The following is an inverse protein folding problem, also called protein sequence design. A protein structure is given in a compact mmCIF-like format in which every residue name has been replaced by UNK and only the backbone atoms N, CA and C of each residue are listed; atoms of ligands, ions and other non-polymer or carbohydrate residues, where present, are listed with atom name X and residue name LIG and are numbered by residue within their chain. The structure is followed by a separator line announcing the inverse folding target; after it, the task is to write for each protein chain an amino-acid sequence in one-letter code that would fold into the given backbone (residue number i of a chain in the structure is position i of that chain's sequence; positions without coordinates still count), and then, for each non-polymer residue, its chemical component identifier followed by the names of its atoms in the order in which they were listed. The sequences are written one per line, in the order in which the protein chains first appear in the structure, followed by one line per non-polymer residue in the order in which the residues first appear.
data_IF_644758558548
#
_entry.id   IF_644758558548
#
_cell.length_a   1.000
_cell.length_b   1.000
_cell.length_c   1.000
_cell.angle_alpha   90.00
_cell.angle_beta   90.00
_cell.angle_gamma   90.00
#
_symmetry.space_group_name_H-M   'P 1'
#
loop_
_entity.id
_entity.type
_entity.pdbx_description
1 polymer ?
#
# COMPACT_ATOMS: atom_id res chain seq x y z
N UNK A 1 -1.51 -36.84 -18.40
CA UNK A 1 -2.42 -35.45 -17.73
C UNK A 1 -3.31 -35.93 -16.86
N UNK A 2 -2.95 -35.71 -15.56
CA UNK A 2 -3.99 -35.78 -14.77
C UNK A 2 -5.73 -34.95 -15.02
N UNK A 3 -6.49 -35.71 -14.25
CA UNK A 3 -7.78 -34.55 -15.03
C UNK A 3 -8.54 -34.79 -13.52
N UNK A 4 -8.60 -33.83 -12.95
CA UNK A 4 -10.42 -33.33 -11.63
C UNK A 4 -11.30 -33.18 -12.03
N UNK A 5 -12.35 -33.94 -11.42
CA UNK A 5 -13.80 -33.54 -11.41
C UNK A 5 -14.25 -32.88 -10.12
N UNK A 6 -14.98 -31.76 -10.51
CA UNK A 6 -15.68 -30.97 -10.17
C UNK A 6 -16.93 -30.74 -9.97
N UNK A 7 -17.70 -30.17 -8.58
CA UNK A 7 -19.40 -29.81 -9.26
C UNK A 7 -19.47 -29.03 -8.96
N UNK A 8 -20.16 -27.89 -9.49
CA UNK A 8 -20.43 -26.46 -9.71
C UNK A 8 -22.32 -26.43 -10.08
N UNK A 9 -23.03 -25.95 -9.05
CA UNK A 9 -24.28 -25.73 -9.25
C UNK A 9 -25.21 -27.45 -10.20
N UNK A 10 -24.62 -28.50 -9.62
CA UNK A 10 -25.25 -29.65 -10.18
C UNK A 10 -24.44 -30.28 -11.50
N UNK A 11 -23.37 -28.82 -11.91
CA UNK A 11 -23.04 -29.75 -13.35
C UNK A 11 -21.49 -29.76 -13.04
N UNK A 12 -21.11 -31.13 -13.59
CA UNK A 12 -19.74 -32.01 -13.36
C UNK A 12 -19.04 -31.14 -14.38
N UNK A 13 -17.84 -30.49 -13.71
CA UNK A 13 -16.51 -29.50 -14.74
C UNK A 13 -15.31 -30.81 -14.86
N UNK A 14 -15.29 -31.13 -15.95
CA UNK A 14 -13.50 -32.02 -15.55
C UNK A 14 -12.35 -31.00 -16.17
N UNK A 15 -11.75 -30.51 -15.28
CA UNK A 15 -10.47 -29.57 -15.27
C UNK A 15 -9.22 -30.32 -15.05
N UNK A 16 -8.06 -30.00 -15.86
CA UNK A 16 -6.94 -30.18 -16.12
C UNK A 16 -6.19 -29.43 -14.81
N UNK A 17 -4.72 -30.18 -14.35
CA UNK A 17 -4.05 -29.40 -13.50
C UNK A 17 -4.02 -28.07 -13.89
N UNK A 18 -3.60 -27.54 -14.87
CA UNK A 18 -2.94 -26.10 -15.24
C UNK A 18 -4.18 -25.57 -14.95
N UNK A 19 -5.85 -26.00 -15.49
CA UNK A 19 -6.42 -24.61 -15.17
C UNK A 19 -7.20 -25.06 -13.89
N UNK A 20 -6.84 -26.04 -12.76
CA UNK A 20 -6.84 -25.54 -11.29
C UNK A 20 -5.59 -24.81 -11.10
N UNK A 21 -5.00 -24.98 -11.41
CA UNK A 21 -3.41 -24.13 -10.68
C UNK A 21 -4.05 -22.24 -11.25
N UNK A 22 -4.29 -22.21 -12.47
CA UNK A 22 -5.29 -21.16 -12.95
C UNK A 22 -6.19 -20.73 -11.98
N UNK A 23 -7.07 -21.49 -12.02
CA UNK A 23 -8.46 -21.04 -11.12
C UNK A 23 -7.97 -20.79 -9.71
N UNK A 24 -6.57 -21.45 -9.38
CA UNK A 24 -6.28 -21.36 -7.48
C UNK A 24 -5.64 -19.90 -7.78
N UNK A 25 -4.93 -19.94 -8.79
CA UNK A 25 -4.34 -18.21 -8.69
C UNK A 25 -5.36 -16.75 -8.92
N UNK A 26 -6.37 -17.43 -9.77
CA UNK A 26 -7.70 -16.81 -9.75
C UNK A 26 -8.54 -16.49 -8.57
N UNK A 27 -8.27 -17.24 -7.49
CA UNK A 27 -9.76 -17.57 -6.66
C UNK A 27 -9.20 -16.51 -5.31
N UNK A 28 -10.29 -15.44 -5.37
CA UNK A 28 -9.45 -14.27 -4.50
C UNK A 28 -8.57 -13.87 -4.38
N UNK A 29 -8.19 -12.93 -5.22
CA UNK A 29 -7.07 -11.72 -5.27
C UNK A 29 -7.99 -10.68 -5.07
N UNK A 30 -7.19 -10.34 -3.41
CA UNK A 30 -7.63 -9.36 -2.47
C UNK A 30 -7.88 -7.92 -3.83
N UNK A 31 -9.05 -7.23 -3.67
CA UNK A 31 -8.85 -6.06 -4.05
C UNK A 31 -8.02 -4.95 -3.41
N UNK A 32 -7.66 -3.61 -4.32
CA UNK A 32 -6.82 -3.33 -4.02
C UNK A 32 -6.72 -2.82 -2.45
N UNK A 33 -7.63 -2.38 -2.21
CA UNK A 33 -8.08 -1.49 -0.92
C UNK A 33 -8.37 -2.82 0.25
N UNK A 34 -8.60 -3.79 -0.26
CA UNK A 34 -8.78 -4.82 1.10
C UNK A 34 -6.73 -5.63 0.83
N UNK A 35 -6.24 -5.33 0.34
CA UNK A 35 -4.53 -5.59 0.26
C UNK A 35 -3.73 -4.22 0.80
N UNK A 36 -4.48 -2.63 1.04
CA UNK A 36 -3.75 -2.14 1.48
C UNK A 36 -4.59 -2.30 2.76
N UNK A 37 -5.43 -2.55 3.31
CA UNK A 37 -5.70 -2.28 4.63
C UNK A 37 -5.12 -3.71 5.44
N UNK A 38 -5.05 -4.96 4.46
CA UNK A 38 -3.69 -5.99 5.31
C UNK A 38 -2.37 -5.76 5.50
N UNK A 39 -1.98 -4.50 4.77
CA UNK A 39 -0.56 -4.02 4.85
C UNK A 39 -0.24 -2.87 5.55
N UNK A 40 -1.42 -2.80 6.93
CA UNK A 40 -1.61 -1.59 7.50
C UNK A 40 -1.97 -2.30 8.82
N UNK A 41 -2.50 -3.55 8.86
CA UNK A 41 -3.44 -4.15 10.20
C UNK A 41 -2.96 -4.38 11.45
N UNK A 42 -1.46 -3.63 11.41
CA UNK A 42 -0.84 -3.83 12.99
C UNK A 42 -0.28 -2.21 13.21
N UNK A 43 -0.91 -1.29 12.17
CA UNK A 43 -0.19 -0.02 12.48
C UNK A 43 -0.62 0.86 13.57
N UNK A 44 -0.72 0.53 14.75
CA UNK A 44 -1.39 1.60 15.68
C UNK A 44 -0.89 3.37 15.44
N UNK A 45 -2.05 3.71 14.63
CA UNK A 45 -1.86 5.49 14.17
C UNK A 45 -2.45 6.06 15.57
N UNK A 46 -2.59 5.75 16.73
CA UNK A 46 -3.15 6.38 18.13
C UNK A 46 -1.46 6.89 18.64
N UNK A 47 -0.25 5.74 17.78
CA UNK A 47 0.99 5.96 18.97
C UNK A 47 2.12 6.16 17.52
N UNK A 48 2.27 7.79 17.22
CA UNK A 48 3.59 7.73 16.34
C UNK A 48 4.95 7.37 16.90
N UNK A 49 6.03 7.03 16.90
CA UNK A 49 7.04 7.18 16.87
C UNK A 49 7.73 8.26 16.42
N UNK A 50 8.53 8.76 17.81
CA UNK A 50 8.61 10.23 17.70
C UNK A 50 10.32 10.10 18.21
N UNK A 51 11.17 10.87 16.93
CA UNK A 51 12.62 11.21 17.01
C UNK A 51 12.64 12.63 17.09
N UNK A 52 12.29 13.39 17.28
CA UNK A 52 12.81 15.03 17.71
C UNK A 52 13.99 15.56 17.68
N UNK A 53 14.93 14.73 17.91
CA UNK A 53 16.67 15.00 17.84
C UNK A 53 17.06 14.71 16.50
N UNK A 54 16.42 13.65 15.74
CA UNK A 54 17.16 13.45 14.45
C UNK A 54 16.21 13.56 13.20
N UNK A 55 14.69 13.66 13.84
CA UNK A 55 13.59 14.60 12.70
C UNK A 55 13.28 15.07 13.52
N UNK A 56 13.28 16.69 13.83
CA UNK A 56 12.26 17.52 14.12
C UNK A 56 11.50 18.45 13.61
N UNK A 57 11.13 17.61 12.52
CA UNK A 57 9.44 17.90 11.82
C UNK A 57 8.47 16.52 11.86
N UNK A 58 9.13 15.54 11.98
CA UNK A 58 8.26 14.28 11.54
C UNK A 58 8.33 13.36 12.71
N UNK A 59 6.39 13.12 12.50
CA UNK A 59 6.00 11.68 13.14
C UNK A 59 6.46 10.64 12.32
N UNK A 60 6.33 9.33 12.60
CA UNK A 60 6.41 8.11 11.74
C UNK A 60 5.66 7.27 12.38
N UNK A 61 5.06 6.20 11.73
CA UNK A 61 4.15 5.30 12.57
C UNK A 61 4.83 3.66 11.43
N UNK A 62 5.30 2.90 12.31
CA UNK A 62 5.81 1.66 12.05
C UNK A 62 4.37 0.20 12.10
N UNK A 63 5.32 -0.64 11.85
CA UNK A 63 4.21 -2.17 11.98
C UNK A 63 4.97 -2.63 13.22
N UNK A 64 4.35 -3.81 13.51
CA UNK A 64 5.06 -4.94 14.76
C UNK A 64 6.15 -4.82 15.18
N UNK A 65 7.12 -4.46 13.79
CA UNK A 65 8.72 -4.47 13.63
C UNK A 65 9.71 -3.36 13.78
N UNK A 66 8.95 -1.85 14.12
CA UNK A 66 9.09 -0.59 14.22
C UNK A 66 9.36 -0.26 12.86
N UNK A 67 9.18 -0.99 11.79
CA UNK A 67 9.59 -0.75 10.36
C UNK A 67 8.74 0.44 10.05
N UNK A 68 9.66 1.33 9.26
CA UNK A 68 8.54 2.58 8.61
C UNK A 68 7.59 2.63 7.71
N UNK A 69 6.68 2.20 8.14
CA UNK A 69 5.39 2.77 7.05
C UNK A 69 4.54 3.81 6.70
N UNK A 70 4.81 5.19 7.51
CA UNK A 70 4.31 5.66 7.17
C UNK A 70 4.99 7.07 7.98
N UNK A 71 4.87 8.53 7.57
CA UNK A 71 6.10 9.36 8.01
C UNK A 71 4.76 10.50 7.87
N UNK A 72 4.74 11.57 8.42
CA UNK A 72 4.23 13.20 8.66
C UNK A 72 5.33 13.90 9.05
N UNK A 73 5.92 14.37 8.09
CA UNK A 73 6.70 15.80 8.00
C UNK A 73 6.13 16.89 7.92
N UNK A 74 5.49 17.54 8.82
CA UNK A 74 5.01 18.74 9.59
C UNK A 74 5.80 20.22 9.26
N UNK A 75 6.89 19.61 8.83
CA UNK A 75 8.00 20.94 7.94
C UNK A 75 7.81 21.19 6.29
N UNK A 76 7.68 20.28 5.84
CA UNK A 76 6.91 20.53 4.35
C UNK A 76 5.63 19.87 4.41
N UNK A 77 5.07 20.10 5.69
CA UNK A 77 3.73 19.76 6.06
C UNK A 77 3.50 18.25 4.63
N UNK A 78 4.09 17.38 4.76
CA UNK A 78 4.07 16.32 3.39
C UNK A 78 4.24 14.82 3.79
N UNK A 79 2.66 14.54 4.13
CA UNK A 79 2.83 13.17 4.60
C UNK A 79 3.15 11.83 3.61
N UNK A 80 4.27 10.74 4.36
CA UNK A 80 4.19 9.76 2.93
C UNK A 80 4.20 8.26 3.28
N UNK A 81 4.04 7.63 2.05
CA UNK A 81 3.78 5.90 1.96
C UNK A 81 5.24 5.46 2.07
N UNK A 82 5.43 4.49 2.55
CA UNK A 82 6.50 3.72 2.31
C UNK A 82 6.89 2.84 0.68
N UNK A 83 7.75 3.43 0.19
CA UNK A 83 7.96 2.83 -1.09
C UNK A 83 7.94 1.35 -1.08
N UNK A 84 9.04 0.78 -0.59
CA UNK A 84 9.38 -0.55 -0.73
C UNK A 84 8.19 -1.37 0.14
N UNK A 85 7.41 -0.84 1.40
CA UNK A 85 6.65 -1.64 1.79
C UNK A 85 5.40 -1.63 1.74
N UNK A 86 4.85 -1.14 0.54
CA UNK A 86 3.60 -0.50 0.79
C UNK A 86 3.43 0.14 -1.08
N UNK A 87 3.71 1.02 -1.66
CA UNK A 87 3.41 1.51 -2.76
C UNK A 87 4.27 0.89 -4.06
N UNK A 88 5.49 0.17 -3.82
CA UNK A 88 5.90 -0.90 -4.76
C UNK A 88 4.63 -2.36 -5.00
N UNK A 89 4.26 -2.46 -3.90
CA UNK A 89 3.21 -3.67 -3.98
C UNK A 89 2.15 -3.50 -5.19
N UNK A 90 1.90 -1.96 -5.05
CA UNK A 90 1.04 -1.93 -5.95
C UNK A 90 1.03 -1.68 -7.54
N UNK A 91 2.59 -0.98 -7.80
CA UNK A 91 2.79 -1.22 -9.14
C UNK A 91 3.28 -2.57 -9.13
N UNK A 92 3.83 -3.67 -8.34
CA UNK A 92 4.11 -4.80 -8.88
C UNK A 92 2.94 -5.42 -8.91
N UNK A 93 1.89 -5.73 -8.05
CA UNK A 93 0.94 -6.93 -7.75
C UNK A 93 -0.42 -6.06 -8.79
N UNK A 94 -0.64 -5.24 -8.82
CA UNK A 94 -1.94 -4.62 -9.72
C UNK A 94 -1.76 -3.89 -10.74
N UNK A 95 -0.47 -3.98 -11.03
CA UNK A 95 0.11 -3.81 -12.51
C UNK A 95 0.08 -1.79 -12.69
N UNK A 96 -0.30 -0.97 -11.67
CA UNK A 96 -0.89 0.26 -11.96
C UNK A 96 0.57 1.16 -11.84
N UNK A 97 0.62 2.10 -12.81
CA UNK A 97 1.26 3.47 -13.03
C UNK A 97 1.19 4.11 -11.76
N UNK A 98 2.72 5.08 -12.03
CA UNK A 98 3.21 5.93 -10.83
C UNK A 98 1.88 6.69 -10.10
N UNK A 99 1.44 7.32 -11.21
CA UNK A 99 -0.27 8.43 -11.16
C UNK A 99 -1.45 7.56 -10.42
N UNK A 100 -1.43 6.22 -11.15
CA UNK A 100 -2.37 5.48 -10.69
C UNK A 100 -2.37 5.08 -8.90
N UNK A 101 -1.26 4.73 -8.44
CA UNK A 101 -0.38 4.83 -7.30
C UNK A 101 -0.80 5.56 -6.11
N UNK A 102 -0.17 7.01 -6.86
CA UNK A 102 -0.82 8.42 -6.08
C UNK A 102 -1.88 8.26 -5.74
N UNK A 103 -2.73 8.55 -6.98
CA UNK A 103 -4.50 8.97 -6.58
C UNK A 103 -5.15 7.49 -5.45
N UNK A 104 -4.51 6.47 -5.46
CA UNK A 104 -5.10 5.38 -5.04
C UNK A 104 -4.17 5.61 -3.65
N UNK A 105 -3.48 5.72 -3.09
CA UNK A 105 -2.17 6.18 -1.79
C UNK A 105 -3.51 7.82 -1.05
N UNK A 106 -3.57 8.67 -1.96
CA UNK A 106 -4.50 9.51 -1.61
C UNK A 106 -5.55 9.14 -0.96
N UNK A 107 -6.59 8.77 -1.50
CA UNK A 107 -7.66 8.19 -1.48
C UNK A 107 -7.98 7.36 -0.22
N UNK A 108 -6.68 6.46 -0.33
CA UNK A 108 -7.00 5.52 1.21
C UNK A 108 -6.27 6.71 2.83
N UNK A 109 -5.68 7.01 2.30
CA UNK A 109 -4.95 7.95 3.38
C UNK A 109 -5.97 9.10 3.87
N UNK A 110 -7.09 9.67 2.99
CA UNK A 110 -7.96 10.28 3.27
C UNK A 110 -9.45 9.89 3.56
N UNK A 111 -9.66 8.44 3.26
CA UNK A 111 -10.75 7.56 3.35
C UNK A 111 -10.80 7.04 4.94
N UNK A 112 -9.47 5.71 5.29
CA UNK A 112 -9.28 5.44 6.37
C UNK A 112 -8.86 6.22 7.56
N UNK A 113 -7.63 7.12 7.10
CA UNK A 113 -7.04 7.81 8.40
C UNK A 113 -7.59 8.92 9.07
N UNK A 114 -8.96 9.27 8.05
CA UNK A 114 -9.26 10.93 7.47
C UNK A 114 -8.93 12.22 7.76
N UNK A 115 -7.63 12.18 7.04
CA UNK A 115 -6.70 12.99 6.31
C UNK A 115 -6.90 13.92 5.67
N UNK A 116 -7.87 14.22 5.31
CA UNK A 116 -8.84 14.71 4.12
C UNK A 116 -7.92 15.69 3.99
N UNK A 117 -7.52 16.47 2.84
CA UNK A 117 -6.68 17.42 2.22
C UNK A 117 -4.91 17.61 2.08
N UNK A 118 -4.38 16.67 3.52
CA UNK A 118 -2.77 16.43 4.05
C UNK A 118 -2.14 15.67 2.42
N UNK A 119 -2.38 16.33 1.55
CA UNK A 119 -2.45 15.46 0.11
C UNK A 119 -1.50 16.70 -0.89
N UNK A 120 -0.32 16.84 -0.87
CA UNK A 120 1.06 17.53 -1.82
C UNK A 120 0.32 16.64 -3.22
N UNK A 121 0.19 17.39 -4.25
CA UNK A 121 0.48 16.53 -5.56
C UNK A 121 2.04 16.81 -6.02
N UNK A 122 2.37 16.04 -6.64
CA UNK A 122 4.09 16.65 -7.42
C UNK A 122 4.45 17.67 -7.86
N UNK A 123 4.78 18.57 -7.06
CA UNK A 123 4.84 19.92 -7.35
C UNK A 123 6.92 19.77 -6.74
N UNK A 124 7.54 19.45 -7.90
CA UNK A 124 9.16 20.03 -8.25
C UNK A 124 9.99 19.86 -6.23
N UNK A 125 10.81 19.27 -5.93
CA UNK A 125 11.37 19.35 -4.62
C UNK A 125 12.27 18.32 -4.51
N UNK A 126 13.44 18.07 -5.24
CA UNK A 126 14.43 16.94 -4.73
C UNK A 126 15.50 17.55 -3.48
N UNK A 127 15.24 16.56 -2.76
CA UNK A 127 16.31 16.48 -1.66
C UNK A 127 17.45 15.68 -1.75
N UNK A 128 18.89 15.65 -1.34
CA UNK A 128 20.02 14.79 -2.63
C UNK A 128 20.13 13.38 -2.16
N UNK A 129 19.48 13.16 -0.89
CA UNK A 129 19.69 11.94 -0.58
C UNK A 129 18.43 10.78 -0.98
N UNK A 130 17.34 11.52 -1.89
CA UNK A 130 15.90 10.81 -1.93
C UNK A 130 15.79 9.43 -2.40
N UNK A 131 16.94 8.97 -3.23
CA UNK A 131 16.61 7.55 -3.83
C UNK A 131 15.73 6.29 -3.43
N UNK A 132 15.73 6.49 -2.15
CA UNK A 132 14.93 5.10 -0.85
C UNK A 132 12.99 5.52 -0.59
N UNK A 133 12.94 6.81 -1.04
CA UNK A 133 11.48 7.51 -0.52
C UNK A 133 11.06 8.54 -0.92
N UNK A 134 10.10 8.00 -1.54
CA UNK A 134 8.95 9.51 -2.79
C UNK A 134 7.88 9.22 -2.46
N UNK A 135 7.32 9.97 -1.68
CA UNK A 135 5.88 10.68 -1.79
C UNK A 135 5.35 11.77 -0.71
N UNK A 136 6.08 12.78 -1.23
CA UNK A 136 5.54 13.85 -0.61
C UNK A 136 3.75 14.29 -0.54
N UNK A 137 3.02 14.88 0.30
CA UNK A 137 1.65 14.92 0.59
C UNK A 137 1.20 16.45 1.59
N UNK A 138 1.53 17.26 0.94
CA UNK A 138 1.33 18.67 1.76
C UNK A 138 0.04 19.84 2.20
N UNK A 139 0.23 20.87 2.51
CA UNK A 139 -0.91 22.07 2.55
C UNK A 139 -1.08 23.34 1.33
#
# INVERSE_FOLDING_TARGET
MEKTQAIVNGVTITLTQEQLDFINQQSAKKSKEERFLELISDIDISRPIVNLVTYPSSLFWGDSNDDRMFEYDWGNECFWVSHYRIWSIFYKEYKMNYDAVEAFMRTMVEEHFKLKGVTCSLGLGLHPDWRKWHLKLKL
#
